data_IF_392878367657
#
_entry.id   IF_392878367657
#
_cell.length_a   1.000
_cell.length_b   1.000
_cell.length_c   1.000
_cell.angle_alpha   90.00
_cell.angle_beta   90.00
_cell.angle_gamma   90.00
#
_symmetry.space_group_name_H-M   'P 1'
#
loop_
_entity.id
_entity.type
_entity.pdbx_description
1 polymer ?
#
# COMPACT_ATOMS: atom_id res chain seq x y z
N UNK A 1 -40.26 -35.40 48.14
CA UNK A 1 -39.18 -34.62 49.33
C UNK A 1 -38.20 -33.19 48.26
N UNK A 2 -38.22 -32.30 48.74
CA UNK A 2 -37.64 -30.98 48.53
C UNK A 2 -37.86 -30.67 46.88
N UNK A 3 -38.67 -29.52 46.39
CA UNK A 3 -38.37 -28.06 46.90
C UNK A 3 -37.51 -27.68 47.04
N UNK A 4 -37.80 -25.88 46.77
CA UNK A 4 -36.76 -24.83 46.37
C UNK A 4 -35.35 -24.68 45.48
N UNK A 5 -35.61 -23.74 44.68
CA UNK A 5 -36.29 -22.56 44.72
C UNK A 5 -34.93 -21.48 44.36
N UNK A 6 -35.77 -20.79 43.50
CA UNK A 6 -35.18 -19.18 43.02
C UNK A 6 -33.51 -18.74 43.25
N UNK A 7 -32.89 -18.43 42.00
CA UNK A 7 -31.58 -17.25 41.66
C UNK A 7 -31.65 -16.86 40.31
N UNK A 8 -32.19 -15.64 40.11
CA UNK A 8 -31.89 -14.67 39.05
C UNK A 8 -30.59 -14.24 39.05
N UNK A 9 -29.63 -14.31 38.16
CA UNK A 9 -28.77 -13.55 37.91
C UNK A 9 -28.64 -13.20 36.62
N UNK A 10 -28.31 -11.82 36.35
CA UNK A 10 -28.66 -11.11 35.36
C UNK A 10 -26.96 -11.42 34.83
N UNK A 11 -26.76 -11.47 33.44
CA UNK A 11 -25.62 -11.83 33.07
C UNK A 11 -24.95 -9.80 32.44
N UNK A 12 -24.28 -9.52 33.54
CA UNK A 12 -23.39 -8.03 33.08
C UNK A 12 -22.95 -8.33 32.32
N UNK A 13 -23.38 -7.48 30.60
CA UNK A 13 -21.99 -7.31 29.80
C UNK A 13 -21.00 -6.83 30.25
N UNK A 14 -19.81 -7.77 30.11
CA UNK A 14 -18.48 -6.79 30.53
C UNK A 14 -18.22 -6.40 29.44
N UNK A 15 -17.89 -5.29 29.05
CA UNK A 15 -17.86 -4.12 28.34
C UNK A 15 -16.35 -3.82 28.60
N UNK A 16 -15.21 -4.58 27.34
CA UNK A 16 -13.59 -4.47 27.88
C UNK A 16 -13.78 -3.29 27.21
N UNK A 17 -13.75 -2.31 27.91
CA UNK A 17 -12.64 -0.89 27.89
C UNK A 17 -11.36 -0.99 27.78
N UNK A 18 -10.83 -0.87 26.51
CA UNK A 18 -9.51 -0.12 26.54
C UNK A 18 -9.38 1.26 26.74
N UNK A 19 -8.89 1.51 28.09
CA UNK A 19 -8.45 2.76 28.21
C UNK A 19 -6.89 2.46 28.56
N UNK A 20 -6.24 3.02 27.43
CA UNK A 20 -4.85 3.57 27.30
C UNK A 20 -4.51 4.36 27.54
N UNK A 21 -4.13 4.82 28.63
CA UNK A 21 -3.10 5.99 29.73
C UNK A 21 -1.66 6.33 28.64
N UNK A 22 -1.85 7.56 28.70
CA UNK A 22 -1.31 8.48 27.69
C UNK A 22 0.09 8.00 27.86
N UNK A 23 0.44 8.36 26.04
CA UNK A 23 1.86 8.33 25.26
C UNK A 23 1.72 9.09 24.12
N UNK A 24 1.96 10.99 24.11
CA UNK A 24 1.43 11.79 22.74
C UNK A 24 2.80 11.21 22.17
N UNK A 25 2.66 11.19 20.86
CA UNK A 25 4.02 11.29 20.41
C UNK A 25 3.08 10.91 18.54
N UNK A 26 3.12 11.09 17.24
CA UNK A 26 3.15 12.18 16.76
C UNK A 26 2.82 12.10 15.19
N UNK A 27 1.92 12.98 14.64
CA UNK A 27 2.14 12.77 13.12
C UNK A 27 0.99 11.71 12.18
N UNK A 28 -0.16 11.07 12.83
CA UNK A 28 -0.97 10.52 12.26
C UNK A 28 -2.24 11.22 12.01
N UNK A 29 -2.77 11.42 11.08
CA UNK A 29 -4.34 12.11 10.85
C UNK A 29 -5.03 11.12 11.01
N UNK A 30 -5.63 9.58 11.66
CA UNK A 30 -6.59 9.22 11.82
C UNK A 30 -8.21 10.00 11.58
N UNK A 31 -8.94 9.31 10.67
CA UNK A 31 -10.20 9.46 10.10
C UNK A 31 -11.04 9.50 11.94
N UNK A 32 -10.43 9.26 12.63
CA UNK A 32 -11.31 9.61 14.32
C UNK A 32 -11.67 11.20 14.38
N UNK A 33 -13.00 11.00 15.09
CA UNK A 33 -13.47 13.04 15.32
C UNK A 33 -12.97 13.48 16.58
N UNK A 34 -11.46 13.24 16.63
CA UNK A 34 -10.76 13.56 17.92
C UNK A 34 -9.60 14.62 17.71
N UNK A 35 -9.88 15.44 18.25
CA UNK A 35 -8.64 16.98 17.74
C UNK A 35 -7.63 16.10 18.82
N UNK A 36 -6.43 16.21 18.82
CA UNK A 36 -5.42 15.89 18.96
C UNK A 36 -4.21 17.05 18.42
N UNK A 37 -3.55 17.64 19.97
CA UNK A 37 -2.85 18.63 19.65
C UNK A 37 -1.26 18.59 18.67
N UNK A 38 -0.79 19.80 18.13
CA UNK A 38 0.42 20.07 17.40
C UNK A 38 1.58 19.45 18.33
N UNK A 39 2.34 18.79 17.42
CA UNK A 39 3.84 19.11 16.92
C UNK A 39 4.31 19.78 15.66
N UNK A 40 4.80 20.97 15.79
CA UNK A 40 5.41 21.36 14.74
C UNK A 40 6.70 20.86 14.48
N UNK A 41 6.89 20.30 13.30
CA UNK A 41 8.17 19.69 12.59
C UNK A 41 8.07 18.25 11.84
N UNK A 42 7.11 17.40 11.92
CA UNK A 42 6.70 16.29 11.18
C UNK A 42 5.93 16.16 10.09
N UNK A 43 6.11 15.72 8.97
CA UNK A 43 4.95 16.06 7.86
C UNK A 43 3.93 15.34 8.45
N UNK A 44 2.77 15.39 7.71
CA UNK A 44 1.09 14.64 8.07
C UNK A 44 1.23 13.60 7.53
N UNK A 45 0.74 12.68 7.92
CA UNK A 45 -0.12 11.64 6.83
C UNK A 45 -1.55 11.42 6.94
N UNK A 46 -2.26 11.11 6.05
CA UNK A 46 -3.44 10.56 5.86
C UNK A 46 -3.26 9.49 5.62
N UNK A 47 -4.07 8.31 6.69
CA UNK A 47 -4.35 7.24 6.11
C UNK A 47 -5.89 6.72 6.01
N UNK A 48 -6.27 6.43 4.84
CA UNK A 48 -7.58 6.20 3.96
C UNK A 48 -7.94 4.71 3.83
N UNK A 49 -8.66 4.50 4.62
CA UNK A 49 -9.22 2.86 4.33
C UNK A 49 -10.02 3.36 2.79
N UNK A 50 -10.44 2.03 1.88
CA UNK A 50 -10.75 2.39 1.50
C UNK A 50 -12.01 0.71 1.20
N UNK A 51 -12.96 1.08 1.06
CA UNK A 51 -13.93 -0.07 1.27
C UNK A 51 -14.51 -0.80 0.18
N UNK A 52 -14.16 -1.82 -0.46
CA UNK A 52 -14.19 -2.44 -1.86
C UNK A 52 -14.66 -3.72 -1.60
N UNK A 53 -15.55 -3.91 -3.10
CA UNK A 53 -15.42 -5.39 -3.74
C UNK A 53 -15.11 -5.54 -5.19
N UNK A 54 -14.24 -6.56 -5.36
CA UNK A 54 -14.69 -7.21 -6.91
C UNK A 54 -15.85 -6.69 -7.88
N UNK A 55 -16.05 -7.15 -9.14
CA UNK A 55 -16.33 -7.53 -9.99
C UNK A 55 -15.85 -7.72 -10.92
N UNK A 56 -16.73 -8.52 -11.60
CA UNK A 56 -16.62 -9.22 -12.66
C UNK A 56 -15.98 -8.56 -14.55
N UNK A 57 -16.59 -7.45 -14.45
CA UNK A 57 -16.75 -6.32 -15.05
C UNK A 57 -15.10 -5.55 -15.67
N UNK A 58 -14.01 -5.92 -14.27
CA UNK A 58 -12.70 -5.48 -14.35
C UNK A 58 -12.52 -6.11 -15.43
N UNK A 59 -12.57 -7.28 -15.21
CA UNK A 59 -11.82 -8.01 -17.02
C UNK A 59 -12.12 -7.37 -17.88
N UNK A 60 -11.43 -6.64 -18.74
CA UNK A 60 -11.47 -5.56 -19.60
C UNK A 60 -10.73 -6.49 -21.09
N UNK A 61 -10.42 -7.66 -20.38
CA UNK A 61 -9.60 -8.22 -21.78
C UNK A 61 -10.03 -9.36 -22.23
N UNK A 62 -9.88 -10.02 -23.34
CA UNK A 62 -10.54 -11.13 -23.75
C UNK A 62 -10.72 -12.52 -23.06
N UNK A 63 -11.73 -13.20 -23.28
CA UNK A 63 -11.51 -14.64 -22.10
C UNK A 63 -10.97 -15.55 -22.92
N UNK A 64 -9.50 -16.73 -22.40
CA UNK A 64 -9.29 -17.48 -23.02
C UNK A 64 -10.12 -19.01 -23.50
N UNK A 65 -10.49 -18.83 -24.57
CA UNK A 65 -11.51 -19.71 -25.32
C UNK A 65 -10.93 -20.95 -25.17
N UNK A 66 -9.46 -21.06 -25.85
CA UNK A 66 -8.98 -22.23 -26.22
C UNK A 66 -8.76 -23.52 -24.98
N UNK A 67 -9.32 -23.37 -24.00
CA UNK A 67 -8.99 -23.69 -22.44
C UNK A 67 -10.80 -24.12 -21.62
N UNK A 68 -10.65 -25.07 -21.54
CA UNK A 68 -12.25 -25.00 -20.25
C UNK A 68 -11.58 -24.60 -19.42
N UNK A 69 -11.80 -23.55 -18.80
CA UNK A 69 -11.47 -22.39 -17.51
C UNK A 69 -12.37 -22.46 -17.11
N UNK A 70 -12.52 -22.93 -15.56
CA UNK A 70 -14.28 -23.09 -14.74
C UNK A 70 -14.24 -21.18 -14.44
N UNK A 71 -15.78 -20.75 -14.50
CA UNK A 71 -15.98 -19.26 -13.79
C UNK A 71 -15.41 -19.25 -12.44
N UNK A 72 -15.44 -17.89 -12.24
CA UNK A 72 -14.90 -17.80 -10.80
C UNK A 72 -16.16 -17.96 -9.82
N UNK A 73 -16.82 -18.00 -9.79
CA UNK A 73 -18.34 -19.07 -9.10
C UNK A 73 -17.84 -20.41 -8.43
N UNK A 74 -17.34 -20.79 -9.21
CA UNK A 74 -16.96 -22.44 -9.00
C UNK A 74 -16.31 -22.37 -7.90
N UNK A 75 -14.86 -21.88 -7.92
CA UNK A 75 -13.43 -21.83 -7.69
C UNK A 75 -13.01 -21.00 -6.56
N UNK A 76 -13.71 -19.68 -6.65
CA UNK A 76 -13.54 -18.73 -5.60
C UNK A 76 -14.32 -19.25 -4.46
N UNK A 77 -13.97 -19.07 -2.82
CA UNK A 77 -14.81 -19.57 -1.85
C UNK A 77 -15.55 -17.96 -1.59
N UNK A 78 -15.62 -16.85 -2.15
CA UNK A 78 -16.37 -15.76 -1.57
C UNK A 78 -17.58 -16.01 -2.51
N UNK A 79 -18.31 -16.80 -3.17
CA UNK A 79 -19.71 -16.77 -4.18
C UNK A 79 -20.00 -17.78 -3.20
N UNK A 80 -19.18 -18.73 -2.08
CA UNK A 80 -19.99 -19.47 -1.31
C UNK A 80 -20.35 -18.90 -0.04
N UNK A 81 -19.42 -18.48 0.36
CA UNK A 81 -18.95 -17.92 1.43
C UNK A 81 -19.78 -16.75 2.21
N UNK A 82 -19.67 -15.70 1.09
CA UNK A 82 -20.37 -14.38 1.22
C UNK A 82 -21.82 -14.63 1.04
N UNK A 83 -22.63 -13.41 1.88
CA UNK A 83 -23.90 -13.49 1.63
C UNK A 83 -24.52 -12.04 1.67
N UNK A 84 -25.31 -11.96 0.28
CA UNK A 84 -25.43 -10.27 0.17
C UNK A 84 -26.79 -10.31 0.04
N UNK A 85 -27.56 -8.71 0.44
CA UNK A 85 -29.06 -8.12 0.82
C UNK A 85 -29.96 -8.91 -0.88
N UNK A 86 -31.27 -8.57 -0.46
CA UNK A 86 -31.71 -8.65 -2.11
C UNK A 86 -31.39 -7.69 -2.68
N UNK A 87 -31.24 -7.79 -3.61
CA UNK A 87 -31.09 -7.17 -4.78
C UNK A 87 -29.52 -6.51 -5.28
N UNK A 88 -28.94 -7.54 -4.71
CA UNK A 88 -27.04 -7.32 -5.08
C UNK A 88 -27.24 -8.66 -5.47
N UNK A 89 -26.34 -9.22 -6.53
CA UNK A 89 -25.76 -10.01 -7.12
C UNK A 89 -24.08 -9.85 -7.15
N UNK A 90 -23.26 -10.74 -6.78
CA UNK A 90 -21.71 -10.89 -6.56
C UNK A 90 -21.14 -11.55 -8.07
N UNK A 91 -22.10 -11.81 -9.26
CA UNK A 91 -21.99 -11.89 -10.36
C UNK A 91 -21.73 -10.95 -11.57
N UNK A 92 -22.63 -9.61 -10.97
CA UNK A 92 -22.30 -8.23 -11.29
C UNK A 92 -21.79 -7.13 -10.86
N UNK A 93 -21.82 -6.13 -11.27
CA UNK A 93 -21.54 -4.96 -10.39
C UNK A 93 -22.20 -4.19 -9.27
N UNK A 94 -23.19 -4.61 -8.64
CA UNK A 94 -23.92 -4.03 -7.60
C UNK A 94 -23.71 -4.21 -6.48
N UNK A 95 -22.74 -5.65 -6.18
CA UNK A 95 -22.13 -5.53 -4.73
C UNK A 95 -20.85 -4.57 -4.74
N UNK A 96 -20.31 -4.48 -5.57
CA UNK A 96 -19.02 -3.32 -5.73
C UNK A 96 -19.09 -2.08 -5.64
N UNK A 97 -20.88 -1.73 -6.26
CA UNK A 97 -20.94 -0.29 -6.27
C UNK A 97 -22.15 -0.49 -4.63
N UNK A 98 -22.55 -1.17 -4.25
CA UNK A 98 -22.89 -0.80 -3.02
C UNK A 98 -22.06 -0.69 -1.89
N UNK A 99 -20.57 -1.38 -1.80
CA UNK A 99 -19.49 -1.23 -1.02
C UNK A 99 -18.88 0.21 -1.10
N UNK A 100 -19.08 0.71 -2.66
CA UNK A 100 -18.67 2.06 -3.00
C UNK A 100 -19.50 3.15 -1.90
N UNK A 101 -20.55 2.54 -2.77
CA UNK A 101 -21.23 3.70 -1.40
C UNK A 101 -21.08 4.13 -0.15
N UNK A 102 -20.66 3.15 0.85
CA UNK A 102 -20.41 2.73 2.13
C UNK A 102 -19.36 3.77 2.67
N UNK A 103 -18.71 3.93 1.56
CA UNK A 103 -17.25 5.12 1.81
C UNK A 103 -17.91 6.90 2.04
N UNK A 104 -19.15 6.70 1.59
CA UNK A 104 -19.51 8.13 1.57
C UNK A 104 -20.56 7.93 2.39
N UNK A 105 -21.18 6.93 2.81
CA UNK A 105 -22.47 6.99 3.84
C UNK A 105 -22.15 6.73 5.03
N UNK A 106 -20.78 6.41 5.18
CA UNK A 106 -20.64 5.85 6.88
C UNK A 106 -18.74 6.25 6.92
N UNK A 107 -18.19 5.89 6.06
CA UNK A 107 -16.32 6.30 6.17
C UNK A 107 -16.08 8.00 6.42
N UNK A 108 -16.78 9.13 5.91
CA UNK A 108 -16.71 10.22 6.05
C UNK A 108 -16.02 10.46 5.01
N UNK A 109 -16.29 10.07 3.47
CA UNK A 109 -15.36 10.49 2.44
C UNK A 109 -15.61 12.09 2.06
N UNK A 110 -16.59 12.43 1.94
CA UNK A 110 -16.76 13.83 2.00
C UNK A 110 -16.05 14.68 3.32
N UNK A 111 -16.11 14.17 4.19
CA UNK A 111 -15.17 15.40 4.99
C UNK A 111 -13.54 15.46 4.94
N UNK A 112 -12.93 14.20 4.72
CA UNK A 112 -11.92 13.78 4.12
C UNK A 112 -11.53 14.78 2.76
N UNK A 113 -12.51 14.87 1.96
CA UNK A 113 -12.43 15.64 0.86
C UNK A 113 -12.37 17.02 1.39
N UNK A 114 -13.27 17.20 2.48
CA UNK A 114 -13.32 19.07 2.66
C UNK A 114 -12.25 19.53 3.27
N UNK A 115 -11.50 18.24 4.34
CA UNK A 115 -10.11 18.51 4.97
C UNK A 115 -9.11 18.74 3.82
N UNK A 116 -8.78 17.87 2.82
CA UNK A 116 -7.93 17.84 2.04
C UNK A 116 -8.64 19.41 0.88
N UNK A 117 -9.14 20.04 0.71
CA UNK A 117 -9.45 21.23 -0.06
C UNK A 117 -9.57 22.51 0.83
N UNK A 118 -9.99 22.83 1.75
CA UNK A 118 -10.41 23.46 2.76
C UNK A 118 -9.91 23.60 4.22
N UNK A 119 -9.09 22.19 4.88
CA UNK A 119 -8.72 21.86 6.17
C UNK A 119 -7.65 22.85 6.56
N UNK A 120 -6.61 22.63 7.44
CA UNK A 120 -5.53 22.97 7.77
C UNK A 120 -4.44 22.70 7.24
N UNK A 121 -3.68 23.70 7.31
CA UNK A 121 -2.32 23.68 6.19
C UNK A 121 -1.63 22.23 5.93
N UNK A 122 -1.75 21.62 7.28
CA UNK A 122 -1.03 19.85 7.45
C UNK A 122 -2.10 19.06 6.82
N UNK A 123 -3.11 19.04 6.99
CA UNK A 123 -4.17 18.36 6.46
C UNK A 123 -4.29 18.31 4.72
N UNK A 124 -4.04 19.67 3.98
CA UNK A 124 -3.81 19.52 2.75
C UNK A 124 -2.38 19.79 2.09
N UNK A 125 -1.69 19.32 3.30
CA UNK A 125 -0.19 19.05 2.81
C UNK A 125 0.27 17.88 3.15
N UNK A 126 -0.70 17.06 3.59
CA UNK A 126 -0.27 15.33 4.13
C UNK A 126 -0.16 14.53 3.10
N UNK A 127 0.64 13.61 3.28
CA UNK A 127 0.79 12.60 2.26
C UNK A 127 -0.08 11.72 2.34
N UNK A 128 -0.49 11.05 1.15
CA UNK A 128 -1.57 10.08 1.17
C UNK A 128 -1.28 8.25 1.04
N UNK A 129 -1.97 7.77 2.08
CA UNK A 129 -1.69 6.42 2.37
C UNK A 129 -3.24 5.81 2.37
N UNK A 130 -3.53 5.52 1.26
CA UNK A 130 -5.08 4.80 0.85
C UNK A 130 -4.63 3.36 0.78
N UNK A 131 -5.98 2.41 1.27
CA UNK A 131 -5.69 1.36 1.30
C UNK A 131 -7.04 0.23 0.75
N UNK A 132 -7.11 -0.66 -0.13
CA UNK A 132 -8.51 -1.16 -0.36
C UNK A 132 -7.87 -3.12 0.34
N UNK A 133 -8.61 -3.98 0.02
CA UNK A 133 -8.12 -5.10 -0.51
C UNK A 133 -7.99 -5.64 -1.57
N UNK A 134 -9.02 -5.24 -2.64
CA UNK A 134 -9.07 -5.46 -4.21
C UNK A 134 -8.07 -4.37 -4.83
N UNK A 135 -7.71 -4.87 -6.11
CA UNK A 135 -6.97 -4.12 -7.22
C UNK A 135 -8.05 -2.74 -7.63
N UNK A 136 -6.91 -1.95 -7.51
CA UNK A 136 -7.84 -0.50 -8.65
C UNK A 136 -7.38 -0.50 -9.59
N UNK A 137 -6.76 -0.93 -10.48
CA UNK A 137 -5.74 -1.21 -12.02
C UNK A 137 -5.83 -2.81 -12.20
N UNK A 138 -5.89 -2.97 -13.21
CA UNK A 138 -5.91 -3.98 -14.43
C UNK A 138 -5.05 -4.40 -14.76
N UNK A 139 -3.89 -3.05 -14.70
CA UNK A 139 -2.33 -3.22 -15.22
C UNK A 139 -1.71 -4.01 -13.43
N UNK A 140 -2.12 -3.99 -12.98
CA UNK A 140 -1.66 -4.37 -11.35
C UNK A 140 -2.16 -5.68 -11.06
N UNK A 141 -2.57 -6.48 -12.28
CA UNK A 141 -2.68 -8.22 -11.95
C UNK A 141 -2.06 -8.48 -13.42
N UNK A 142 -0.85 -9.50 -13.05
CA UNK A 142 -0.29 -10.51 -14.40
C UNK A 142 -1.76 -10.58 -15.57
N UNK A 143 -1.21 -11.06 -16.77
CA UNK A 143 -1.88 -11.20 -17.54
C UNK A 143 -2.05 -12.74 -17.84
N UNK A 144 -3.32 -12.81 -18.39
CA UNK A 144 -4.08 -14.25 -18.47
C UNK A 144 -3.16 -15.24 -18.68
N UNK A 145 -2.33 -15.27 -19.21
CA UNK A 145 -1.20 -16.15 -19.96
C UNK A 145 -0.35 -16.31 -19.41
N UNK A 146 -0.35 -15.58 -18.13
CA UNK A 146 1.05 -15.68 -16.96
C UNK A 146 0.17 -16.36 -15.58
N UNK A 147 -1.44 -16.99 -15.71
CA UNK A 147 -1.82 -16.98 -14.41
C UNK A 147 -2.12 -18.73 -14.71
N UNK A 148 -2.27 -19.22 -13.50
CA UNK A 148 -2.75 -20.87 -13.21
C UNK A 148 -4.18 -20.98 -13.57
N UNK A 149 -4.72 -19.46 -13.59
CA UNK A 149 -6.21 -19.15 -13.51
C UNK A 149 -6.49 -17.94 -13.78
N UNK A 150 -6.97 -17.89 -15.49
CA UNK A 150 -6.62 -16.78 -16.32
C UNK A 150 -8.12 -16.34 -16.01
N UNK A 151 -8.74 -16.71 -15.30
CA UNK A 151 -10.28 -15.62 -15.34
C UNK A 151 -10.20 -15.21 -13.90
N UNK A 152 -9.01 -14.94 -13.33
CA UNK A 152 -8.43 -14.32 -12.07
C UNK A 152 -8.94 -12.81 -12.28
N UNK A 153 -8.97 -11.97 -13.10
CA UNK A 153 -8.74 -10.61 -13.22
C UNK A 153 -10.29 -10.07 -12.90
N UNK A 154 -11.59 -11.88 -13.14
CA UNK A 154 -12.80 -11.43 -12.79
C UNK A 154 -13.52 -11.19 -11.45
N UNK A 155 -12.30 -11.17 -10.47
CA UNK A 155 -12.55 -11.68 -9.40
C UNK A 155 -11.70 -10.68 -8.24
N UNK A 156 -11.02 -9.82 -8.71
CA UNK A 156 -9.93 -9.90 -7.93
C UNK A 156 -9.73 -7.68 -7.54
N UNK A 157 -10.48 -6.98 -8.67
CA UNK A 157 -10.68 -5.74 -8.90
C UNK A 157 -11.70 -5.14 -9.04
N UNK A 158 -11.63 -3.54 -8.80
CA UNK A 158 -12.77 -3.35 -8.65
C UNK A 158 -12.62 -1.40 -9.31
N UNK A 159 -13.21 -0.99 -10.35
CA UNK A 159 -12.72 0.00 -11.06
C UNK A 159 -13.43 1.40 -10.25
N UNK A 160 -14.12 1.13 -9.04
CA UNK A 160 -14.51 2.05 -8.27
C UNK A 160 -13.12 2.87 -7.11
N UNK A 161 -12.78 1.81 -6.83
CA UNK A 161 -11.22 2.30 -6.34
C UNK A 161 -10.60 3.06 -6.84
N UNK A 162 -9.98 2.77 -8.32
CA UNK A 162 -9.48 3.78 -8.72
C UNK A 162 -10.20 5.20 -9.14
N UNK A 163 -11.30 5.21 -9.12
CA UNK A 163 -12.33 6.40 -9.25
C UNK A 163 -12.00 7.30 -8.02
N UNK A 164 -12.21 6.43 -6.91
CA UNK A 164 -11.69 7.69 -5.72
C UNK A 164 -10.55 8.16 -5.30
N UNK A 165 -9.09 6.88 -6.04
CA UNK A 165 -7.99 7.72 -5.54
C UNK A 165 -7.18 8.56 -6.57
N UNK A 166 -8.02 8.13 -7.71
CA UNK A 166 -7.62 9.09 -8.77
C UNK A 166 -7.47 10.44 -8.48
N UNK A 167 -6.72 11.38 -8.92
CA UNK A 167 -6.23 13.00 -8.51
C UNK A 167 -6.43 13.30 -6.80
N UNK A 168 -6.34 12.49 -5.72
CA UNK A 168 -6.15 12.93 -4.67
C UNK A 168 -5.00 13.37 -4.46
N UNK A 169 -3.80 13.05 -5.01
CA UNK A 169 -2.75 14.06 -4.95
C UNK A 169 -2.90 15.28 -5.51
N UNK A 170 -3.82 16.41 -6.50
CA UNK A 170 -3.86 17.30 -6.86
C UNK A 170 -5.58 17.59 -6.20
N UNK A 171 -6.68 17.00 -5.62
CA UNK A 171 -7.31 17.38 -4.94
C UNK A 171 -7.06 18.96 -4.48
N UNK A 172 -8.56 19.50 -4.59
CA UNK A 172 -8.10 21.07 -3.46
C UNK A 172 -6.73 21.84 -3.99
N UNK A 173 -5.77 21.99 -4.85
CA UNK A 173 -5.09 22.51 -5.12
C UNK A 173 -4.99 23.41 -6.22
N UNK A 174 -6.02 23.48 -7.05
CA UNK A 174 -6.52 24.61 -8.34
C UNK A 174 -6.79 25.42 -7.84
N UNK A 175 -7.57 25.69 -6.36
CA UNK A 175 -8.11 27.08 -6.19
C UNK A 175 -6.73 28.03 -5.35
N UNK A 176 -5.68 27.24 -4.79
CA UNK A 176 -4.74 27.82 -4.63
C UNK A 176 -3.90 29.18 -5.24
N UNK A 177 -3.68 28.67 -6.60
CA UNK A 177 -3.15 29.53 -7.66
C UNK A 177 -4.17 30.88 -7.63
N UNK A 178 -5.68 30.87 -8.08
CA UNK A 178 -6.26 31.81 -8.40
C UNK A 178 -6.61 33.33 -7.10
N UNK A 179 -5.98 32.41 -5.66
CA UNK A 179 -6.16 33.49 -4.81
C UNK A 179 -5.03 34.58 -5.07
N UNK A 180 -4.11 33.56 -4.96
CA UNK A 180 -2.25 34.19 -5.24
C UNK A 180 -2.36 35.25 -6.07
N UNK A 181 -3.04 35.32 -7.04
CA UNK A 181 -3.47 36.73 -8.21
C UNK A 181 -4.33 37.64 -7.81
N UNK A 182 -4.84 37.42 -6.79
CA UNK A 182 -5.76 39.04 -6.21
C UNK A 182 -5.41 39.17 -5.24
N UNK A 183 -4.32 39.24 -4.82
CA UNK A 183 -3.18 39.66 -3.83
C UNK A 183 -1.65 39.63 -4.30
N UNK A 184 -1.60 40.35 -5.16
CA UNK A 184 0.06 41.07 -5.42
C UNK A 184 0.26 41.91 -6.02
N UNK A 185 -0.33 43.56 -5.99
CA UNK A 185 0.98 44.48 -6.47
C UNK A 185 2.13 44.70 -6.34
N UNK A 186 2.95 43.14 -6.16
CA UNK A 186 4.44 43.06 -5.69
C UNK A 186 5.28 42.29 -6.40
N UNK A 187 6.30 42.69 -6.79
CA UNK A 187 7.20 42.48 -7.43
C UNK A 187 7.92 41.31 -6.90
N UNK A 188 8.07 39.65 -6.47
CA UNK A 188 8.47 38.92 -6.53
C UNK A 188 8.38 37.67 -6.84
N UNK A 189 9.48 36.89 -7.63
CA UNK A 189 8.97 35.88 -7.92
C UNK A 189 7.61 34.63 -8.00
N UNK A 190 7.34 33.91 -9.22
CA UNK A 190 5.97 33.53 -8.68
C UNK A 190 6.66 31.66 -8.45
N UNK A 191 7.07 31.76 -7.39
CA UNK A 191 7.31 30.25 -6.71
C UNK A 191 6.46 30.37 -5.65
N UNK A 192 5.11 29.63 -5.97
CA UNK A 192 4.48 28.72 -4.67
C UNK A 192 3.38 28.34 -5.55
N UNK A 193 3.33 27.20 -6.24
CA UNK A 193 2.17 26.08 -6.55
C UNK A 193 2.72 25.55 -5.96
N UNK A 194 1.37 24.92 -5.65
CA UNK A 194 1.26 23.42 -4.62
C UNK A 194 1.97 22.46 -5.18
N UNK A 195 2.96 21.83 -5.08
CA UNK A 195 2.98 20.61 -5.63
C UNK A 195 2.62 19.32 -5.20
N UNK A 196 2.18 18.46 -6.29
CA UNK A 196 1.75 17.06 -6.00
C UNK A 196 1.90 16.45 -4.73
N UNK A 197 0.95 16.46 -3.93
CA UNK A 197 0.85 15.12 -2.86
C UNK A 197 1.83 13.63 -3.26
N UNK A 198 2.71 13.07 -2.18
CA UNK A 198 2.71 11.90 -2.47
C UNK A 198 1.87 11.10 -2.19
N UNK A 199 1.66 9.86 -2.86
CA UNK A 199 0.10 9.26 -2.68
C UNK A 199 0.91 7.27 -3.18
N UNK A 200 0.63 7.24 -1.99
CA UNK A 200 0.59 5.52 -2.04
C UNK A 200 -0.66 4.61 -1.72
N UNK A 201 -1.06 3.63 -2.56
CA UNK A 201 -1.80 2.77 -2.01
C UNK A 201 -1.86 1.65 -2.10
N UNK A 202 -1.86 1.08 -1.17
CA UNK A 202 -1.94 -0.59 -0.62
C UNK A 202 -3.18 -1.39 -0.79
N UNK A 203 -2.56 -2.43 -1.60
CA UNK A 203 -3.92 -3.32 -2.40
C UNK A 203 -3.15 -4.63 -1.60
N UNK A 204 -4.19 -5.66 -1.92
CA UNK A 204 -4.13 -6.78 -2.01
C UNK A 204 -4.87 -8.22 -2.52
N UNK A 205 -5.48 -9.11 -2.16
CA UNK A 205 -5.88 -10.77 -2.44
C UNK A 205 -5.61 -11.00 -3.52
N UNK A 206 -4.40 -10.48 -4.64
CA UNK A 206 -4.19 -11.32 -5.96
C UNK A 206 -2.94 -11.95 -5.43
N UNK A 207 -1.93 -12.04 -4.29
CA UNK A 207 -0.94 -12.71 -3.93
C UNK A 207 0.22 -12.56 -4.76
N UNK A 208 0.38 -11.84 -5.39
CA UNK A 208 1.79 -10.77 -6.43
C UNK A 208 2.21 -9.70 -5.54
N UNK A 209 3.70 -10.13 -5.16
CA UNK A 209 4.57 -9.17 -4.96
C UNK A 209 4.85 -7.79 -6.05
N UNK A 210 4.44 -6.78 -5.62
CA UNK A 210 3.73 -5.50 -6.43
C UNK A 210 4.49 -3.85 -5.91
N UNK A 211 5.27 -3.41 -6.66
CA UNK A 211 5.93 -1.98 -6.23
C UNK A 211 6.34 -1.10 -7.38
N UNK A 212 5.29 0.04 -7.86
CA UNK A 212 5.47 0.59 -8.77
C UNK A 212 4.68 1.79 -8.97
N UNK A 213 5.17 2.49 -9.42
CA UNK A 213 4.19 3.99 -10.41
C UNK A 213 3.60 3.83 -11.18
N UNK A 214 2.21 4.28 -10.85
CA UNK A 214 1.19 4.35 -12.12
C UNK A 214 0.62 6.12 -12.24
N UNK A 215 0.19 6.57 -13.10
CA UNK A 215 -0.18 7.66 -13.36
C UNK A 215 -0.19 8.80 -12.12
N UNK A 216 1.37 8.71 -11.31
CA UNK A 216 1.59 9.48 -10.18
C UNK A 216 0.99 9.06 -8.60
N UNK A 217 0.54 7.93 -9.05
CA UNK A 217 0.21 7.04 -7.49
C UNK A 217 0.93 5.44 -7.52
N UNK A 218 1.93 5.43 -6.19
CA UNK A 218 2.31 4.16 -6.15
C UNK A 218 1.56 3.20 -5.84
N UNK A 219 1.94 2.17 -6.32
CA UNK A 219 0.92 0.54 -5.73
C UNK A 219 1.86 -0.05 -5.32
N UNK A 220 1.30 -0.47 -4.03
CA UNK A 220 2.29 -1.63 -3.07
C UNK A 220 1.55 -2.86 -2.67
N UNK A 221 1.60 -4.34 -3.07
CA UNK A 221 1.45 -4.75 -2.59
C UNK A 221 2.46 -6.17 -1.82
N UNK A 222 2.49 -6.54 -0.67
CA UNK A 222 3.34 -7.00 -0.28
C UNK A 222 2.54 -8.80 0.93
N UNK A 223 1.91 -9.60 -0.33
CA UNK A 223 0.89 -10.64 0.15
C UNK A 223 1.72 -11.58 1.27
N UNK A 224 1.64 -11.52 2.27
CA UNK A 224 1.54 -12.65 3.32
C UNK A 224 0.89 -13.72 2.08
N UNK A 225 0.07 -14.04 1.79
CA UNK A 225 0.31 -15.64 0.83
C UNK A 225 -0.37 -16.76 1.52
N UNK A 226 -0.39 -17.83 1.30
CA UNK A 226 -0.55 -19.16 1.72
C UNK A 226 0.95 -19.75 1.98
N UNK A 227 1.14 -20.62 2.88
CA UNK A 227 2.57 -21.60 2.94
C UNK A 227 2.85 -22.18 1.75
N UNK A 228 1.90 -22.67 1.44
CA UNK A 228 1.97 -23.68 -0.30
C UNK A 228 2.77 -22.30 -1.22
N UNK A 229 1.99 -21.57 -1.72
CA UNK A 229 3.13 -20.79 -2.67
C UNK A 229 3.88 -19.68 -2.23
N UNK A 230 4.75 -19.81 -0.96
CA UNK A 230 5.54 -19.59 -0.66
C UNK A 230 6.69 -20.39 -1.29
N UNK A 231 6.36 -22.07 -0.92
CA UNK A 231 7.05 -23.01 -1.86
C UNK A 231 7.12 -23.29 -2.80
N UNK A 232 6.02 -22.93 -3.67
CA UNK A 232 5.80 -23.09 -5.11
C UNK A 232 6.42 -22.17 -5.85
N UNK A 233 6.40 -20.70 -5.58
CA UNK A 233 6.62 -19.36 -6.20
C UNK A 233 6.84 -17.94 -5.61
N UNK A 234 7.82 -18.65 -4.72
CA UNK A 234 8.23 -16.93 -3.81
C UNK A 234 8.32 -16.10 -4.57
N UNK A 235 9.40 -16.15 -5.59
CA UNK A 235 9.83 -15.26 -6.35
C UNK A 235 8.51 -14.02 -7.40
N UNK A 236 7.02 -14.97 -6.88
CA UNK A 236 6.19 -13.92 -7.56
C UNK A 236 5.86 -13.08 -6.12
N UNK A 237 6.05 -13.49 -4.83
CA UNK A 237 5.56 -12.68 -3.85
C UNK A 237 6.32 -11.83 -3.14
N UNK A 238 7.88 -11.75 -3.29
CA UNK A 238 9.14 -10.85 -2.73
C UNK A 238 8.87 -9.37 -3.31
N UNK A 239 8.64 -8.49 -2.63
CA UNK A 239 8.85 -6.96 -2.35
C UNK A 239 9.94 -6.97 -1.61
N UNK A 240 10.80 -6.01 -2.32
CA UNK A 240 12.28 -5.85 -1.64
C UNK A 240 12.97 -6.77 -1.91
N UNK A 241 14.26 -6.73 -1.17
CA UNK A 241 15.26 -7.82 -1.04
C UNK A 241 15.07 -9.18 -0.94
N UNK A 242 15.39 -9.97 -1.51
CA UNK A 242 15.28 -11.70 -1.33
C UNK A 242 15.92 -12.02 -0.05
N UNK A 243 15.07 -13.11 0.59
CA UNK A 243 15.47 -13.89 1.93
C UNK A 243 16.31 -14.70 1.94
N UNK A 244 16.92 -15.21 0.73
CA UNK A 244 17.32 -16.32 0.65
C UNK A 244 18.24 -16.63 -0.64
N UNK A 245 19.11 -15.65 -1.14
CA UNK A 245 20.03 -15.39 -1.67
C UNK A 245 20.51 -16.42 -3.00
N UNK A 246 19.35 -16.12 -3.83
CA UNK A 246 19.73 -16.56 -5.04
C UNK A 246 19.13 -15.40 -5.93
N UNK A 247 19.69 -15.51 -7.25
CA UNK A 247 19.59 -14.10 -8.31
C UNK A 247 18.36 -13.72 -8.58
N UNK A 248 18.18 -12.38 -7.90
CA UNK A 248 17.44 -11.12 -8.45
C UNK A 248 18.38 -10.46 -9.75
N UNK A 249 18.58 -10.59 -10.18
CA UNK A 249 19.78 -10.00 -11.46
C UNK A 249 18.82 -9.84 -13.04
N UNK A 250 18.71 -8.13 -13.09
CA UNK A 250 18.59 -8.02 -14.19
C UNK A 250 19.30 -6.19 -14.06
N UNK A 251 20.36 -5.69 -14.57
CA UNK A 251 21.06 -4.66 -13.63
C UNK A 251 20.25 -3.03 -13.71
N UNK A 252 20.07 -2.52 -12.96
CA UNK A 252 21.04 -1.21 -12.81
C UNK A 252 20.80 -1.06 -11.28
N UNK A 253 21.96 -0.50 -10.72
CA UNK A 253 22.32 -0.90 -9.36
C UNK A 253 21.30 -0.60 -8.44
N UNK A 254 20.87 -1.51 -7.58
CA UNK A 254 19.88 -1.58 -6.72
C UNK A 254 21.01 -0.78 -5.27
N UNK A 255 20.38 0.14 -4.46
CA UNK A 255 20.83 0.89 -3.19
C UNK A 255 21.53 -0.53 -1.80
N UNK A 256 22.50 -0.43 -1.41
CA UNK A 256 22.82 -0.86 -0.30
C UNK A 256 21.35 -1.48 0.25
N UNK A 257 21.47 -3.27 0.62
CA UNK A 257 20.53 -3.71 1.28
C UNK A 257 20.43 -3.32 2.48
N UNK A 258 18.81 -3.48 2.97
CA UNK A 258 18.39 -3.36 4.26
C UNK A 258 17.76 -4.76 4.56
N UNK A 259 18.81 -5.42 5.37
CA UNK A 259 17.86 -6.23 6.04
C UNK A 259 16.65 -6.11 6.86
N UNK A 260 16.03 -5.03 6.70
CA UNK A 260 15.22 -4.80 7.56
C UNK A 260 13.72 -5.10 7.10
N UNK A 261 12.88 -5.54 7.98
CA UNK A 261 11.01 -5.37 7.23
C UNK A 261 10.68 -4.36 6.09
N UNK A 262 9.72 -4.68 5.30
CA UNK A 262 9.38 -3.30 4.61
C UNK A 262 8.65 -2.57 4.93
N UNK A 263 9.45 -1.95 5.18
CA UNK A 263 9.20 -0.12 5.61
C UNK A 263 8.28 0.95 4.06
N UNK A 264 7.18 1.39 4.43
CA UNK A 264 6.86 1.71 2.87
C UNK A 264 6.74 3.44 3.61
N UNK A 265 6.96 3.84 4.83
CA UNK A 265 6.91 5.00 5.52
C UNK A 265 8.18 5.25 6.36
N UNK A 266 9.05 6.38 6.27
CA UNK A 266 10.14 6.50 7.49
C UNK A 266 10.20 8.15 8.14
N UNK A 267 10.20 8.31 9.59
CA UNK A 267 9.72 9.53 9.59
C UNK A 267 11.06 10.06 10.01
N UNK A 268 12.49 9.40 9.67
CA UNK A 268 13.70 9.44 10.58
C UNK A 268 14.89 9.91 9.32
N UNK A 269 14.14 10.26 7.98
CA UNK A 269 15.67 9.35 7.05
C UNK A 269 16.75 11.10 6.73
N UNK A 270 17.59 10.92 7.24
CA UNK A 270 18.79 11.05 7.02
C UNK A 270 19.78 10.10 7.32
N UNK A 271 20.42 9.73 6.27
CA UNK A 271 22.16 9.49 6.09
C UNK A 271 22.64 9.72 4.42
N UNK A 272 22.72 10.32 4.10
CA UNK A 272 23.60 10.17 2.91
C UNK A 272 24.65 9.70 2.38
N UNK A 273 24.62 8.40 1.75
CA UNK A 273 26.19 7.81 2.24
C UNK A 273 26.88 8.20 1.39
N UNK A 274 27.51 9.09 1.45
CA UNK A 274 29.11 9.72 1.02
C UNK A 274 29.74 8.43 1.31
N UNK A 275 30.04 7.95 -0.13
CA UNK A 275 31.05 6.86 -0.32
C UNK A 275 32.32 7.89 -0.58
N UNK A 276 33.05 7.50 0.62
CA UNK A 276 34.62 8.04 0.76
C UNK A 276 35.27 6.92 0.35
N UNK A 277 36.49 6.59 0.02
CA UNK A 277 37.11 5.09 -0.77
C UNK A 277 38.16 5.67 0.36
N UNK A 278 38.97 4.80 1.18
CA UNK A 278 40.74 4.59 1.63
C UNK A 278 39.95 4.26 3.06
N UNK A 279 40.93 3.56 3.34
CA UNK A 279 42.55 3.19 2.89
C UNK A 279 43.18 2.73 4.68
N UNK A 280 43.60 1.48 5.10
CA UNK A 280 44.20 1.15 5.40
C UNK A 280 44.48 1.47 7.32
N UNK A 281 44.78 0.23 7.74
CA UNK A 281 45.32 0.12 9.27
C UNK A 281 44.25 -0.59 10.13
N UNK A 282 44.71 -1.98 10.45
CA UNK A 282 44.63 -2.86 11.74
C UNK A 282 44.92 -2.65 12.95
N UNK A 283 43.47 -2.95 14.04
CA UNK A 283 44.46 -3.51 15.30
C UNK A 283 43.10 -4.48 15.82
N UNK A 284 43.78 -5.27 16.26
CA UNK A 284 42.77 -6.47 16.97
C UNK A 284 42.92 -6.65 18.59
N UNK A 285 41.49 -6.14 19.36
CA UNK A 285 41.61 -6.34 21.06
C UNK A 285 40.42 -7.44 20.77
N UNK A 286 40.32 -8.39 21.45
CA UNK A 286 39.29 -9.38 21.58
C UNK A 286 38.75 -8.97 23.71
N UNK A 287 37.56 -8.75 23.40
CA UNK A 287 36.78 -8.89 25.09
C UNK A 287 35.67 -9.27 24.97
N UNK A 288 35.00 -10.09 25.41
CA UNK A 288 33.56 -10.56 25.74
C UNK A 288 32.65 -9.65 25.97
N UNK A 289 31.24 -10.44 26.58
CA UNK A 289 29.79 -9.55 26.14
C UNK A 289 29.62 -8.95 27.41
N UNK A 290 28.92 -7.78 27.14
CA UNK A 290 28.13 -6.93 27.74
C UNK A 290 27.73 -5.65 27.54
N UNK A 291 26.31 -5.26 27.14
CA UNK A 291 25.55 -4.77 26.87
C UNK A 291 25.68 -3.02 27.51
N UNK A 292 26.73 -2.56 27.31
CA UNK A 292 26.57 -1.09 27.34
C UNK A 292 26.49 -0.04 26.39
N UNK A 293 25.04 0.95 27.06
CA UNK A 293 25.04 2.25 26.18
C UNK A 293 25.81 2.91 27.10
N UNK A 294 26.57 3.87 26.16
CA UNK A 294 27.52 5.25 26.17
C UNK A 294 28.60 5.37 25.24
N UNK A 295 28.85 6.32 24.34
CA UNK A 295 29.36 7.25 24.25
C UNK A 295 30.19 7.18 22.46
N UNK A 296 29.63 8.05 21.91
CA UNK A 296 29.92 8.83 21.05
C UNK A 296 30.18 10.00 21.14
N UNK A 297 31.70 10.53 20.91
CA UNK A 297 31.72 11.86 21.38
C UNK A 297 31.57 13.02 20.23
N UNK A 298 31.11 14.18 20.46
CA UNK A 298 30.84 15.36 19.42
C UNK A 298 32.27 15.63 19.15
N UNK A 299 32.20 16.07 17.96
CA UNK A 299 33.44 16.49 17.20
C UNK A 299 32.67 17.27 16.10
N UNK A 300 32.56 18.97 15.97
CA UNK A 300 31.51 19.44 16.07
C UNK A 300 31.94 20.22 14.46
N UNK A 301 30.97 20.82 13.82
CA UNK A 301 30.97 21.23 11.94
C UNK A 301 29.53 21.36 11.71
N UNK A 302 28.75 22.12 12.28
CA UNK A 302 27.77 23.03 10.90
C UNK A 302 26.59 21.88 9.89
N UNK A 303 25.58 22.37 10.83
CA UNK A 303 24.27 21.82 9.53
C UNK A 303 23.41 21.08 10.21
N UNK A 304 22.04 21.59 10.80
CA UNK A 304 20.76 20.72 11.36
C UNK A 304 20.22 20.09 10.02
N UNK A 305 20.75 18.80 10.05
CA UNK A 305 19.93 17.60 9.42
C UNK A 305 18.47 17.36 10.36
N UNK A 306 17.42 17.69 10.40
CA UNK A 306 16.10 17.96 10.46
C UNK A 306 15.89 16.51 9.55
N UNK A 307 15.74 14.92 10.18
CA UNK A 307 15.89 14.11 9.14
C UNK A 307 14.19 14.04 8.13
N UNK A 308 14.51 13.88 7.08
CA UNK A 308 13.40 14.39 6.23
C UNK A 308 11.91 13.12 6.44
N UNK A 309 10.94 13.74 6.90
CA UNK A 309 9.45 12.55 7.31
C UNK A 309 9.31 12.31 5.61
N UNK A 310 9.20 11.19 4.95
CA UNK A 310 8.68 11.01 3.83
C UNK A 310 8.60 9.22 3.55
N UNK A 311 7.65 8.79 1.97
CA UNK A 311 8.29 7.79 1.90
C UNK A 311 9.18 7.22 1.59
N UNK A 312 9.54 5.71 1.90
CA UNK A 312 10.77 5.10 1.41
C UNK A 312 10.70 4.97 -0.07
N UNK A 313 11.82 4.37 -0.52
CA UNK A 313 12.07 4.64 -2.56
C UNK A 313 11.02 3.84 -3.07
N UNK A 314 10.79 3.50 -3.96
CA UNK A 314 10.55 2.39 -4.68
C UNK A 314 10.90 0.74 -4.60
N UNK A 315 10.37 -0.22 -3.98
CA UNK A 315 11.08 -1.45 -3.94
C UNK A 315 11.00 -2.51 -5.31
N UNK A 316 12.05 -3.37 -5.31
CA UNK A 316 11.72 -4.60 -6.14
C UNK A 316 10.50 -5.13 -6.41
N UNK A 317 10.19 -5.72 -7.37
CA UNK A 317 9.38 -7.29 -7.36
C UNK A 317 8.96 -7.34 -8.78
N UNK A 318 9.01 -8.87 -8.40
CA UNK A 318 9.41 -9.59 -10.25
C UNK A 318 8.32 -9.10 -11.45
N UNK A 319 7.28 -9.33 -10.91
CA UNK A 319 5.79 -8.45 -11.54
C UNK A 319 5.72 -6.96 -12.12
N UNK A 320 5.96 -6.30 -11.22
CA UNK A 320 6.37 -4.47 -11.40
C UNK A 320 7.61 -4.02 -12.42
N UNK A 321 8.77 -5.64 -12.26
CA UNK A 321 10.29 -5.11 -13.11
C UNK A 321 9.59 -5.30 -13.80
N UNK A 322 8.90 -6.21 -14.14
CA UNK A 322 8.49 -7.06 -15.73
C UNK A 322 7.82 -5.87 -16.61
N UNK A 323 6.57 -5.68 -15.80
CA UNK A 323 5.25 -4.59 -16.41
C UNK A 323 6.24 -3.31 -16.77
N UNK A 324 7.12 -2.67 -16.03
CA UNK A 324 8.77 -1.78 -16.48
C UNK A 324 8.43 -1.53 -17.80
N UNK A 325 9.67 -2.62 -17.95
CA UNK A 325 10.11 -3.09 -19.45
C UNK A 325 9.17 -3.89 -20.57
N UNK A 326 7.88 -4.22 -19.89
CA UNK A 326 7.15 -4.98 -21.01
C UNK A 326 5.41 -4.75 -20.70
N UNK A 327 5.12 -3.48 -21.64
CA UNK A 327 4.34 -2.87 -21.66
C UNK A 327 2.92 -3.95 -21.54
N UNK A 328 1.75 -3.91 -20.64
CA UNK A 328 0.91 -5.16 -21.31
C UNK A 328 0.27 -5.62 -22.46
N UNK A 329 0.00 -6.17 -22.94
CA UNK A 329 0.13 -6.59 -24.58
C UNK A 329 -0.89 -7.94 -24.54
N UNK A 330 -2.48 -8.14 -24.32
CA UNK A 330 -3.40 -9.31 -24.09
C UNK A 330 -3.27 -10.42 -25.54
N UNK A 331 -2.35 -9.52 -26.52
CA UNK A 331 -2.42 -10.62 -27.87
C UNK A 331 -1.07 -11.40 -27.72
N UNK A 332 0.12 -10.78 -27.27
CA UNK A 332 0.92 -11.63 -26.68
C UNK A 332 1.30 -12.99 -26.19
N UNK A 333 1.76 -13.97 -26.96
CA UNK A 333 1.86 -15.51 -26.09
C UNK A 333 2.68 -15.99 -25.28
N UNK A 334 4.38 -14.80 -25.46
CA UNK A 334 5.26 -15.02 -24.54
C UNK A 334 5.03 -15.37 -23.01
N UNK A 335 5.52 -16.36 -22.61
CA UNK A 335 5.27 -16.15 -21.02
C UNK A 335 6.64 -15.38 -20.97
N UNK A 336 6.92 -14.50 -19.73
CA UNK A 336 7.99 -13.96 -18.52
C UNK A 336 8.79 -15.53 -18.37
N UNK A 337 10.59 -15.26 -18.27
CA UNK A 337 11.45 -16.55 -18.04
C UNK A 337 10.80 -17.20 -16.90
N UNK A 338 10.57 -16.77 -15.42
CA UNK A 338 10.38 -17.24 -14.59
C UNK A 338 9.22 -18.16 -14.52
N UNK A 339 8.15 -17.63 -15.44
CA UNK A 339 6.88 -18.29 -15.12
C UNK A 339 7.15 -19.87 -16.06
N UNK A 340 8.40 -19.59 -17.71
CA UNK A 340 8.82 -20.39 -18.45
C UNK A 340 9.36 -21.78 -17.61
N UNK A 341 10.11 -20.82 -16.66
CA UNK A 341 11.09 -21.85 -15.66
C UNK A 341 10.40 -22.89 -14.86
N UNK A 342 8.96 -22.27 -14.04
CA UNK A 342 8.08 -23.27 -13.36
C UNK A 342 7.24 -23.61 -13.92
N UNK A 343 6.96 -23.90 -15.20
CA UNK A 343 6.23 -24.54 -16.03
C UNK A 343 7.04 -25.71 -16.51
N UNK A 344 8.48 -25.79 -16.53
CA UNK A 344 9.51 -26.89 -16.98
C UNK A 344 9.84 -28.07 -15.83
N UNK A 345 9.54 -27.04 -14.23
CA UNK A 345 9.93 -27.97 -13.48
C UNK A 345 8.48 -28.87 -12.87
N UNK A 346 7.00 -28.72 -13.42
CA UNK A 346 6.18 -28.98 -13.13
C UNK A 346 5.93 -30.29 -14.28
N UNK A 347 6.94 -31.11 -14.38
CA UNK A 347 6.73 -32.43 -15.38
C UNK A 347 8.15 -33.15 -15.03
N UNK A 348 7.78 -33.82 -14.41
CA UNK A 348 7.96 -35.72 -14.43
C UNK A 348 6.96 -36.12 -13.12
#
# INVERSE_FOLDING_TARGET
GGTEGRGGGGGEERDIGWRGEGGVGDGVILNDNTPTARVSGSGAVWVVPILAWYHMSFDTEPDIEHTKVHPPNMVMSDFKLCKWPAGLDPLDDSVAAALDRVNDERQGWGDFLAALEGGTREERGAHLITFSHFLPRLELCPEKRMLFYPNLPKAVGSDYILRRIQGLATFGRANAELVAESNLGSTSTPGGGWSRREHVHVFGHTHFGWDHTLDGIRYIQAPVSYPNEWKQRPGSLTVGPDTRGAEFNLSREAPQMLDAPLCIWDAKRDEVVDVEESGEGGKEVVAGPERAVAGLKSCGGGGGGHGEFGFVGEMRARWSDHYKENPRDPDNTEFAWWVKGAMRGAKA
#
